data_IF_890801559569
#
_entry.id   IF_890801559569
#
_cell.length_a   1.000
_cell.length_b   1.000
_cell.length_c   1.000
_cell.angle_alpha   90.00
_cell.angle_beta   90.00
_cell.angle_gamma   90.00
#
_symmetry.space_group_name_H-M   'P 1'
#
loop_
_entity.id
_entity.type
_entity.pdbx_description
1 polymer ?
#
# COMPACT_ATOMS: atom_id res chain seq x y z
N UNK A 1 1.79 -10.76 13.69
CA UNK A 1 0.87 -9.43 13.64
C UNK A 1 -0.60 -9.87 12.45
N UNK A 2 -1.68 -9.38 13.62
CA UNK A 2 -2.61 -9.83 12.43
C UNK A 2 -2.96 -8.77 10.97
N UNK A 3 -4.03 -9.16 10.46
CA UNK A 3 -4.38 -8.60 9.04
C UNK A 3 -4.50 -7.41 9.32
N UNK A 4 -5.81 -7.47 10.26
CA UNK A 4 -6.74 -5.96 10.63
C UNK A 4 -5.58 -4.98 11.33
N UNK A 5 -4.72 -5.37 11.84
CA UNK A 5 -3.04 -4.38 12.18
C UNK A 5 -2.47 -3.69 11.33
N UNK A 6 -2.00 -4.94 10.45
CA UNK A 6 -1.19 -4.61 9.53
C UNK A 6 -1.76 -3.82 8.45
N UNK A 7 -3.27 -3.91 8.32
CA UNK A 7 -4.09 -3.00 7.28
C UNK A 7 -3.87 -1.49 8.08
N UNK A 8 -4.38 -1.16 9.33
CA UNK A 8 -4.16 0.13 10.00
C UNK A 8 -3.00 0.72 10.04
N UNK A 9 -1.66 -0.38 10.15
CA UNK A 9 -0.41 0.47 10.01
C UNK A 9 -0.32 1.01 8.65
N UNK A 10 -0.67 0.07 7.42
CA UNK A 10 -0.16 0.47 6.21
C UNK A 10 -1.06 1.23 5.99
N UNK A 11 -2.36 1.41 6.24
CA UNK A 11 -3.31 2.29 5.13
C UNK A 11 -2.53 4.14 6.21
N UNK A 12 -2.78 3.86 7.48
CA UNK A 12 -2.06 5.05 8.48
C UNK A 12 -0.94 5.93 8.09
N UNK A 13 -0.36 4.97 7.55
CA UNK A 13 1.06 5.05 6.74
C UNK A 13 1.14 5.97 5.77
N UNK A 14 0.81 5.01 4.71
CA UNK A 14 0.74 5.65 3.14
C UNK A 14 -0.41 6.73 2.98
N UNK A 15 -1.33 6.89 4.11
CA UNK A 15 -1.77 7.99 4.00
C UNK A 15 -0.83 9.33 4.41
N UNK A 16 -0.53 9.18 5.52
CA UNK A 16 0.39 10.49 5.73
C UNK A 16 1.85 10.74 4.55
N UNK A 17 1.89 9.30 4.14
CA UNK A 17 3.02 9.83 3.24
C UNK A 17 2.55 10.64 1.53
N UNK A 18 1.11 9.89 1.85
CA UNK A 18 0.30 10.23 0.22
C UNK A 18 0.71 11.80 -0.43
N UNK A 19 0.35 12.55 0.36
CA UNK A 19 1.45 14.28 0.09
C UNK A 19 2.62 14.28 -0.34
N UNK A 20 3.35 13.34 -0.05
CA UNK A 20 4.95 13.06 -1.12
C UNK A 20 4.92 12.62 -1.96
N UNK A 21 4.19 10.99 -1.85
CA UNK A 21 4.57 10.30 -3.10
C UNK A 21 3.59 9.01 -3.25
N UNK A 22 2.99 8.82 -3.87
CA UNK A 22 1.73 7.80 -4.08
C UNK A 22 2.16 6.44 -4.71
N UNK A 23 3.06 6.38 -4.19
CA UNK A 23 3.81 4.80 -5.00
C UNK A 23 5.55 4.56 -4.17
N UNK A 24 4.97 2.98 -3.17
CA UNK A 24 6.10 2.37 -2.35
C UNK A 24 6.33 1.21 -2.72
N UNK A 25 7.43 1.44 -1.99
CA UNK A 25 8.40 -0.41 -2.81
C UNK A 25 7.60 -1.20 -1.70
N UNK A 26 8.07 -2.71 -2.29
CA UNK A 26 7.14 -3.57 -1.15
C UNK A 26 8.85 -3.62 0.27
N UNK A 27 9.62 -3.25 -0.33
CA UNK A 27 10.37 -3.23 1.21
C UNK A 27 9.98 -1.75 1.80
N UNK A 28 9.52 -1.02 1.39
CA UNK A 28 8.87 0.40 2.58
C UNK A 28 7.90 -0.11 3.08
N UNK A 29 6.90 -1.00 2.49
CA UNK A 29 5.72 -1.66 3.58
C UNK A 29 6.41 -2.92 4.53
N UNK A 30 7.46 -3.81 4.12
CA UNK A 30 7.62 -4.76 5.23
C UNK A 30 8.34 -3.49 6.31
N UNK A 31 8.84 -2.31 5.82
CA UNK A 31 9.50 -1.87 6.90
C UNK A 31 8.21 -1.02 7.91
N UNK A 32 7.74 -0.50 7.35
CA UNK A 32 6.59 0.35 7.82
C UNK A 32 5.36 -1.14 8.99
N UNK A 33 5.93 -2.53 8.64
CA UNK A 33 5.46 -3.36 9.25
C UNK A 33 6.12 -4.09 10.07
N UNK A 34 7.40 -3.31 10.47
CA UNK A 34 8.21 -3.62 11.17
C UNK A 34 8.59 -5.21 11.30
N UNK A 35 8.39 -5.80 9.96
CA UNK A 35 8.51 -7.62 9.59
C UNK A 35 9.26 -7.43 8.62
N UNK A 36 9.70 -9.03 8.43
CA UNK A 36 11.13 -9.14 7.72
C UNK A 36 9.50 -9.46 6.26
N UNK A 37 10.96 -9.16 4.97
CA UNK A 37 10.04 -8.85 3.41
C UNK A 37 9.08 -10.35 3.51
N UNK A 38 9.66 -11.65 3.84
CA UNK A 38 8.93 -13.13 3.95
C UNK A 38 7.31 -12.59 4.13
N UNK A 39 7.58 -12.47 5.54
CA UNK A 39 6.27 -12.28 6.67
C UNK A 39 5.51 -11.25 5.81
N UNK A 40 5.75 -10.20 6.07
CA UNK A 40 4.97 -9.19 5.05
C UNK A 40 4.28 -9.51 4.01
N UNK A 41 4.71 -10.42 3.08
CA UNK A 41 4.52 -10.26 1.62
C UNK A 41 2.81 -11.04 1.75
N UNK A 42 2.89 -11.66 2.94
CA UNK A 42 1.46 -12.41 3.09
C UNK A 42 0.00 -11.47 3.33
N UNK A 43 0.45 -10.79 4.09
CA UNK A 43 -0.22 -9.43 4.82
C UNK A 43 -0.74 -8.46 3.41
N UNK A 44 0.82 -8.10 2.54
CA UNK A 44 0.92 -6.92 1.68
C UNK A 44 0.17 -7.50 0.67
N UNK A 45 0.39 -9.26 -0.06
CA UNK A 45 -0.86 -9.65 -0.92
C UNK A 45 -2.04 -9.70 -0.28
N UNK A 46 -2.57 -9.74 0.29
CA UNK A 46 -4.20 -9.53 1.25
C UNK A 46 -4.60 -8.24 0.88
N UNK A 47 -3.66 -7.22 1.39
CA UNK A 47 -4.34 -6.08 0.94
C UNK A 47 -4.56 -5.50 -0.23
N UNK A 48 -3.93 -6.10 -1.33
CA UNK A 48 -3.98 -6.06 -2.36
C UNK A 48 -5.25 -6.73 -3.50
N UNK A 49 -5.42 -8.17 -1.96
CA UNK A 49 -6.56 -8.93 -2.87
C UNK A 49 -7.95 -8.08 -2.45
N UNK A 50 -7.47 -7.51 -1.07
CA UNK A 50 -9.02 -7.16 -0.98
C UNK A 50 -9.17 -5.59 -0.90
N UNK A 51 -8.49 -5.13 -2.12
CA UNK A 51 -8.39 -3.34 -2.64
C UNK A 51 -7.73 -2.64 -1.94
N UNK A 52 -7.14 -2.73 -0.50
CA UNK A 52 -6.73 -1.81 0.04
C UNK A 52 -5.73 -1.18 -0.31
N UNK A 53 -4.89 -1.83 -1.03
CA UNK A 53 -3.51 -1.63 -2.05
C UNK A 53 -3.60 -1.54 -3.21
N UNK A 54 -2.94 -0.98 -3.92
CA UNK A 54 -2.85 -0.81 -5.55
C UNK A 54 -1.60 -1.28 -5.61
N UNK A 55 -1.21 -1.82 -6.92
CA UNK A 55 -0.10 -2.90 -7.31
C UNK A 55 0.19 -2.39 -8.70
N UNK A 56 1.17 -1.84 -8.86
CA UNK A 56 1.79 -1.31 -10.15
C UNK A 56 2.79 -2.05 -10.47
N UNK A 57 3.38 -2.95 -11.75
CA UNK A 57 4.52 -3.43 -12.47
C UNK A 57 4.89 -3.04 -13.22
N UNK A 58 6.10 -2.15 -13.14
CA UNK A 58 7.15 -1.50 -14.01
C UNK A 58 8.09 -2.04 -14.14
N UNK A 59 8.29 -2.35 -15.47
CA UNK A 59 9.62 -3.03 -15.51
C UNK A 59 10.21 -4.51 -14.70
N UNK A 60 10.80 -4.39 -14.07
CA UNK A 60 11.44 -5.59 -13.00
C UNK A 60 10.93 -4.87 -11.83
N UNK A 61 10.21 -4.08 -11.66
CA UNK A 61 10.13 -3.14 -10.43
C UNK A 61 8.77 -3.16 -9.82
N UNK A 62 8.33 -3.70 -8.72
CA UNK A 62 6.76 -3.69 -8.05
C UNK A 62 6.98 -2.80 -7.25
N UNK A 63 5.55 -1.83 -7.52
CA UNK A 63 5.22 -0.55 -6.24
C UNK A 63 3.87 -0.78 -5.80
N UNK A 64 4.06 -0.18 -4.51
CA UNK A 64 2.24 -0.71 -4.56
C UNK A 64 1.89 0.95 -3.69
N UNK A 65 0.57 1.14 -3.60
CA UNK A 65 0.40 2.19 -3.05
C UNK A 65 -1.52 2.79 -2.85
N UNK A 66 -2.14 2.85 -1.72
CA UNK A 66 -3.38 3.27 -1.23
C UNK A 66 -4.37 3.27 -2.27
N UNK A 67 -5.16 2.50 -2.12
CA UNK A 67 -5.71 2.14 -3.34
C UNK A 67 -7.05 3.22 -3.38
N UNK A 68 -7.10 4.18 -4.04
CA UNK A 68 -8.31 5.10 -3.76
C UNK A 68 -7.09 6.73 -3.59
N UNK A 69 -6.05 6.50 -3.11
CA UNK A 69 -5.64 7.91 -2.99
C UNK A 69 -5.06 8.50 -4.14
N UNK A 70 -4.72 7.86 -5.11
CA UNK A 70 -5.16 8.25 -6.55
C UNK A 70 -6.37 8.40 -7.33
N UNK A 71 -7.31 7.25 -6.89
CA UNK A 71 -8.21 7.52 -7.31
C UNK A 71 -9.38 8.86 -6.93
N UNK A 72 -9.01 8.55 -5.40
CA UNK A 72 -9.54 10.11 -5.01
C UNK A 72 -10.10 10.97 -5.60
N UNK A 73 -8.68 11.40 -5.87
CA UNK A 73 -8.39 12.69 -6.80
C UNK A 73 -9.14 12.85 -8.15
N UNK A 74 -9.21 11.83 -8.66
CA UNK A 74 -9.82 10.98 -9.92
C UNK A 74 -11.32 11.03 -9.54
N UNK A 75 -12.02 10.36 -8.82
CA UNK A 75 -12.92 10.60 -8.71
C UNK A 75 -13.52 11.83 -8.10
N UNK A 76 -13.20 12.49 -7.94
CA UNK A 76 -13.60 14.38 -7.26
C UNK A 76 -13.38 14.95 -8.92
N UNK A 77 -12.72 14.59 -9.74
CA UNK A 77 -12.73 14.73 -11.09
C UNK A 77 -14.25 14.46 -11.67
N UNK A 78 -14.10 13.25 -11.94
CA UNK A 78 -15.47 12.88 -12.58
C UNK A 78 -16.48 13.43 -11.74
N UNK A 79 -16.51 13.69 -10.64
CA UNK A 79 -18.24 14.18 -9.78
C UNK A 79 -18.48 15.77 -10.13
#
# INVERSE_FOLDING_TARGET
MEYAEAKEIIVAGLEKKAKVKSKFYFNDLAKMLEMKPRLAKKLINQLVTEEVLEYWSSGSTSMYGLKGAGKQAHAETED
#
